data_IF_104787704059
#
_entry.id   IF_104787704059
#
_cell.length_a   1.000
_cell.length_b   1.000
_cell.length_c   1.000
_cell.angle_alpha   90.00
_cell.angle_beta   90.00
_cell.angle_gamma   90.00
#
_symmetry.space_group_name_H-M   'P 1'
#
loop_
_entity.id
_entity.type
_entity.pdbx_description
1 polymer ?
#
# COMPACT_ATOMS: atom_id res chain seq x y z
N UNK A 1 14.77 5.76 -11.63
CA UNK A 1 15.35 4.48 -11.54
C UNK A 1 16.67 4.65 -10.89
N UNK A 2 16.96 4.26 -9.76
CA UNK A 2 18.35 4.26 -9.57
C UNK A 2 19.26 2.77 -10.24
N UNK A 3 20.26 3.05 -9.56
CA UNK A 3 21.54 2.08 -10.64
C UNK A 3 20.99 0.75 -10.52
N UNK A 4 20.98 0.02 -12.09
CA UNK A 4 21.02 -1.26 -12.17
C UNK A 4 22.25 -1.59 -11.99
N UNK A 5 22.53 -2.36 -11.05
CA UNK A 5 24.26 -2.73 -10.56
C UNK A 5 24.24 -4.46 -10.88
N UNK A 6 25.22 -4.75 -12.30
CA UNK A 6 24.76 -5.67 -12.69
C UNK A 6 26.04 -6.87 -12.72
N UNK A 7 27.25 -6.23 -11.83
CA UNK A 7 28.22 -6.33 -11.25
C UNK A 7 28.28 -7.03 -9.76
N UNK A 8 28.59 -8.45 -9.55
CA UNK A 8 28.37 -9.21 -8.41
C UNK A 8 29.82 -8.20 -7.29
N UNK A 9 30.36 -7.77 -7.59
CA UNK A 9 31.48 -6.97 -6.61
C UNK A 9 30.65 -5.62 -6.15
N UNK A 10 30.20 -5.27 -7.19
CA UNK A 10 28.81 -4.35 -6.58
C UNK A 10 27.80 -4.71 -6.02
N UNK A 11 27.21 -5.75 -6.08
CA UNK A 11 25.85 -6.17 -5.49
C UNK A 11 26.63 -6.45 -3.46
N UNK A 12 27.70 -6.77 -3.29
CA UNK A 12 28.54 -6.94 -2.18
C UNK A 12 28.16 -5.74 -1.54
N UNK A 13 28.88 -4.10 -2.17
CA UNK A 13 28.83 -3.25 -1.65
C UNK A 13 27.91 -2.49 -1.67
N UNK A 14 26.49 -2.20 -2.61
CA UNK A 14 25.08 -1.40 -2.34
C UNK A 14 24.35 -3.05 -3.03
N UNK A 15 23.13 -2.76 -2.14
CA UNK A 15 21.88 -3.57 -2.16
C UNK A 15 21.03 -2.99 -3.50
N UNK A 16 20.46 -4.06 -4.33
CA UNK A 16 19.57 -3.66 -5.40
C UNK A 16 18.24 -3.67 -4.32
N UNK A 17 18.12 -2.14 -5.23
CA UNK A 17 16.84 -1.61 -4.59
C UNK A 17 15.63 -1.72 -5.80
N UNK A 18 15.21 -2.52 -5.91
CA UNK A 18 14.16 -3.38 -6.99
C UNK A 18 12.71 -3.17 -6.84
N UNK A 19 11.54 -2.73 -7.47
CA UNK A 19 10.50 -2.94 -6.64
C UNK A 19 9.51 -3.06 -8.22
N UNK A 20 9.13 -4.09 -8.07
CA UNK A 20 8.31 -4.61 -9.39
C UNK A 20 6.48 -4.77 -8.78
N UNK A 21 5.93 -3.98 -9.53
CA UNK A 21 4.11 -3.90 -9.56
C UNK A 21 3.65 -4.50 -11.12
N UNK A 22 2.92 -5.52 -11.03
CA UNK A 22 1.97 -6.10 -11.71
C UNK A 22 0.62 -6.21 -11.11
N UNK A 23 -0.62 -5.71 -12.52
CA UNK A 23 -1.48 -5.58 -11.91
C UNK A 23 -1.81 -5.92 -13.29
N UNK A 24 -3.21 -6.17 -13.32
CA UNK A 24 -4.94 -6.12 -14.42
C UNK A 24 -5.62 -5.68 -13.73
N UNK A 25 -6.49 -4.70 -14.71
CA UNK A 25 -8.16 -4.56 -13.76
C UNK A 25 -8.57 -4.32 -15.35
N UNK A 26 -10.02 -4.46 -15.06
CA UNK A 26 -11.00 -3.98 -15.94
C UNK A 26 -12.43 -4.03 -15.24
N UNK A 27 -13.33 -4.09 -16.33
CA UNK A 27 -15.00 -4.12 -16.07
C UNK A 27 -15.26 -5.49 -16.95
N UNK A 28 -15.97 -6.44 -16.01
CA UNK A 28 -16.88 -7.47 -16.01
C UNK A 28 -18.06 -7.26 -15.41
N UNK A 29 -19.17 -7.52 -16.39
CA UNK A 29 -20.63 -7.52 -16.70
C UNK A 29 -21.22 -8.61 -16.29
N UNK A 30 -21.36 -8.64 -14.53
CA UNK A 30 -22.71 -10.07 -14.19
C UNK A 30 -23.78 -9.51 -13.52
N UNK A 31 -24.85 -10.31 -14.37
CA UNK A 31 -26.33 -10.20 -14.06
C UNK A 31 -27.01 -8.39 -13.91
N UNK A 32 -26.41 -8.09 -15.29
CA UNK A 32 -26.60 -6.69 -15.69
C UNK A 32 -26.04 -5.80 -14.92
N UNK A 33 -25.00 -5.57 -13.87
CA UNK A 33 -24.49 -4.72 -13.14
C UNK A 33 -22.62 -5.15 -13.91
N UNK A 34 -22.23 -3.79 -13.92
CA UNK A 34 -20.28 -3.66 -13.99
C UNK A 34 -19.93 -3.86 -13.14
N UNK A 35 -18.78 -4.34 -12.75
CA UNK A 35 -17.87 -5.02 -11.61
C UNK A 35 -16.60 -4.38 -12.01
N UNK A 36 -16.18 -3.05 -11.76
CA UNK A 36 -14.33 -2.96 -11.74
C UNK A 36 -13.99 -3.70 -10.58
N UNK A 37 -12.92 -4.55 -11.16
CA UNK A 37 -11.85 -5.11 -10.48
C UNK A 37 -10.62 -4.97 -10.61
N UNK A 38 -9.70 -5.10 -9.55
CA UNK A 38 -8.16 -4.67 -9.92
C UNK A 38 -7.27 -6.01 -9.06
N UNK A 39 -6.47 -6.50 -9.81
CA UNK A 39 -5.62 -7.67 -8.87
C UNK A 39 -4.46 -7.32 -9.32
N UNK A 40 -3.41 -6.82 -8.17
CA UNK A 40 -2.27 -6.50 -8.21
C UNK A 40 -0.87 -7.46 -7.60
N UNK A 41 -0.28 -7.53 -7.82
CA UNK A 41 0.99 -8.36 -7.40
C UNK A 41 2.09 -7.16 -7.30
N UNK A 42 2.85 -6.99 -5.90
CA UNK A 42 3.81 -6.50 -5.76
C UNK A 42 5.16 -6.84 -4.85
N UNK A 43 6.24 -6.65 -5.47
CA UNK A 43 7.19 -6.98 -4.71
C UNK A 43 8.24 -5.61 -4.79
N UNK A 44 8.55 -5.56 -3.13
CA UNK A 44 9.70 -4.30 -3.23
C UNK A 44 10.48 -4.84 -2.50
N UNK A 45 12.16 -4.98 -2.51
CA UNK A 45 13.28 -5.43 -2.02
C UNK A 45 13.24 -4.74 -0.79
N UNK A 46 14.23 -5.17 0.03
CA UNK A 46 14.53 -4.93 1.42
C UNK A 46 15.14 -3.63 1.69
N UNK A 47 15.93 -2.74 0.39
CA UNK A 47 16.11 -1.45 0.42
C UNK A 47 15.86 -0.60 -0.48
N UNK A 48 14.60 -0.80 -0.84
CA UNK A 48 13.38 0.04 -1.45
C UNK A 48 13.10 1.17 -1.07
N UNK A 49 13.09 2.21 -1.56
CA UNK A 49 13.19 3.49 -0.78
C UNK A 49 14.02 3.86 0.50
N UNK A 50 15.03 3.14 0.09
CA UNK A 50 15.88 3.47 1.69
C UNK A 50 17.58 3.87 1.11
N UNK A 51 17.90 4.97 1.27
CA UNK A 51 19.35 5.39 1.22
C UNK A 51 20.18 4.84 1.84
N UNK A 52 21.83 5.45 2.18
CA UNK A 52 22.69 4.70 2.72
C UNK A 52 22.61 6.22 3.76
N UNK A 53 21.67 6.75 4.28
CA UNK A 53 21.58 7.78 5.35
C UNK A 53 20.32 8.22 5.99
N UNK A 54 20.16 8.09 7.40
CA UNK A 54 19.16 8.60 8.16
C UNK A 54 18.60 9.80 7.43
N UNK A 55 18.99 10.25 6.87
CA UNK A 55 18.09 11.91 6.24
C UNK A 55 17.54 11.68 4.79
N UNK A 56 17.93 10.37 3.76
CA UNK A 56 17.67 10.40 2.92
C UNK A 56 16.74 9.13 1.71
N UNK A 57 16.12 8.98 3.03
CA UNK A 57 14.90 7.77 3.24
C UNK A 57 13.56 8.49 2.32
N UNK A 58 12.91 7.94 1.76
CA UNK A 58 11.70 8.49 0.84
C UNK A 58 10.51 8.56 1.63
N UNK A 59 10.50 9.34 2.83
CA UNK A 59 9.39 9.79 3.98
C UNK A 59 9.36 11.02 3.93
N UNK A 60 8.10 11.51 3.97
CA UNK A 60 7.31 12.79 4.75
C UNK A 60 6.55 12.43 5.39
N UNK A 61 7.02 13.19 6.68
CA UNK A 61 6.45 13.18 8.08
C UNK A 61 6.04 11.67 8.43
N UNK A 62 6.85 10.52 8.27
CA UNK A 62 6.80 9.45 8.60
C UNK A 62 5.40 8.68 7.87
N UNK A 63 4.87 9.16 6.77
CA UNK A 63 4.84 8.30 5.56
C UNK A 63 5.71 7.96 4.78
N UNK A 64 5.66 6.63 3.75
CA UNK A 64 6.16 6.21 3.06
C UNK A 64 5.60 7.02 2.12
N UNK A 65 6.69 7.54 0.76
CA UNK A 65 6.60 8.61 -0.55
C UNK A 65 6.43 7.49 -1.53
N UNK A 66 5.74 6.47 -1.60
CA UNK A 66 5.61 5.35 -2.56
C UNK A 66 4.38 4.50 -1.77
N UNK A 67 4.96 3.22 -2.40
CA UNK A 67 3.90 2.34 -1.55
C UNK A 67 3.83 2.58 -0.17
N UNK A 68 2.59 2.18 0.51
CA UNK A 68 1.82 2.49 1.61
C UNK A 68 2.71 1.92 2.72
N UNK A 69 3.02 0.34 2.65
CA UNK A 69 3.88 -0.54 3.14
C UNK A 69 5.25 -0.33 3.43
N UNK A 70 5.70 0.64 2.51
CA UNK A 70 7.12 0.73 2.29
C UNK A 70 7.80 -0.35 1.44
N UNK A 71 9.11 -0.98 2.32
CA UNK A 71 9.48 -2.04 1.33
C UNK A 71 10.12 -3.15 2.16
N UNK A 72 10.49 -4.22 1.45
CA UNK A 72 10.40 -5.11 1.96
C UNK A 72 10.10 -6.31 2.77
N UNK A 73 8.91 -6.75 1.15
CA UNK A 73 7.67 -7.29 1.14
C UNK A 73 7.00 -7.71 -0.41
N UNK A 74 6.27 -8.99 -0.19
CA UNK A 74 5.40 -9.02 -0.98
C UNK A 74 3.90 -8.90 -0.84
N UNK A 75 3.12 -8.45 -1.57
CA UNK A 75 1.49 -7.68 -1.83
C UNK A 75 1.12 -8.71 -2.54
N UNK A 76 -0.11 -8.90 -2.04
CA UNK A 76 -1.57 -9.31 -3.32
C UNK A 76 -2.61 -8.55 -2.95
N UNK A 77 -3.13 -7.77 -3.81
CA UNK A 77 -4.39 -7.11 -4.01
C UNK A 77 -5.38 -7.24 -4.52
N UNK A 78 -6.92 -7.13 -3.86
CA UNK A 78 -7.79 -7.70 -4.79
C UNK A 78 -9.03 -6.71 -4.35
N UNK A 79 -9.31 -5.74 -5.49
CA UNK A 79 -10.33 -4.65 -5.56
C UNK A 79 -10.98 -4.70 -6.29
N UNK A 80 -12.70 -5.01 -6.05
CA UNK A 80 -13.76 -4.75 -6.46
C UNK A 80 -14.79 -3.65 -6.00
N UNK A 81 -15.36 -3.16 -7.35
CA UNK A 81 -16.17 -1.73 -7.24
C UNK A 81 -17.27 -1.93 -8.04
N UNK A 82 -18.68 -2.04 -7.24
CA UNK A 82 -20.19 -2.05 -8.17
C UNK A 82 -20.81 -0.85 -7.95
N UNK A 83 -21.27 -0.24 -8.91
CA UNK A 83 -22.38 0.77 -8.75
C UNK A 83 -23.62 -0.04 -7.95
N UNK A 84 -24.14 -0.23 -6.56
CA UNK A 84 -25.51 -0.51 -5.90
C UNK A 84 -26.57 0.17 -7.28
N UNK A 85 -26.43 1.83 -7.51
CA UNK A 85 -27.38 2.50 -7.80
C UNK A 85 -26.72 3.55 -8.17
N UNK A 86 -26.86 4.81 -9.01
CA UNK A 86 -26.99 5.73 -9.53
C UNK A 86 -26.11 6.82 -8.83
N UNK A 87 -26.32 6.47 -7.29
CA UNK A 87 -25.54 7.21 -6.02
C UNK A 87 -24.42 6.59 -4.86
N UNK A 88 -24.56 5.33 -5.17
CA UNK A 88 -24.22 4.52 -3.99
C UNK A 88 -23.29 3.16 -4.90
N UNK A 89 -21.78 3.58 -4.74
CA UNK A 89 -21.24 2.53 -4.75
C UNK A 89 -20.64 1.67 -4.15
N UNK A 90 -20.04 0.39 -4.01
CA UNK A 90 -20.33 -1.20 -3.10
C UNK A 90 -18.60 -1.20 -3.11
N UNK A 91 -17.57 -1.04 -2.33
CA UNK A 91 -16.20 -1.20 -2.45
C UNK A 91 -15.80 -2.47 -1.70
N UNK A 92 -14.95 -3.18 -2.16
CA UNK A 92 -14.02 -4.41 -1.57
C UNK A 92 -12.78 -4.41 -2.06
N UNK A 93 -12.27 -4.55 -0.98
CA UNK A 93 -10.61 -4.29 -0.90
C UNK A 93 -9.54 -5.38 0.02
N UNK A 94 -9.11 -6.41 -0.45
CA UNK A 94 -8.41 -6.84 0.30
C UNK A 94 -6.71 -7.32 -0.47
N UNK A 95 -6.03 -6.87 0.75
CA UNK A 95 -4.64 -6.80 0.78
C UNK A 95 -4.29 -8.12 1.60
N UNK A 96 -3.29 -9.11 1.28
CA UNK A 96 -2.38 -9.66 1.60
C UNK A 96 -1.23 -9.21 1.67
N UNK A 97 -0.12 -9.40 2.76
CA UNK A 97 0.78 -8.74 2.33
C UNK A 97 2.18 -9.48 3.50
N UNK A 98 2.80 -10.00 2.81
CA UNK A 98 4.47 -10.25 3.80
C UNK A 98 5.57 -9.43 4.11
N UNK A 99 5.46 -9.08 5.19
CA UNK A 99 6.40 -7.51 5.53
C UNK A 99 7.76 -8.62 5.73
N UNK A 100 9.00 -8.38 5.98
CA UNK A 100 10.20 -8.44 6.56
C UNK A 100 10.16 -7.23 7.32
N UNK A 101 11.47 -7.59 8.03
CA UNK A 101 11.92 -6.75 9.48
C UNK A 101 12.45 -5.77 8.87
N UNK A 102 12.99 -5.54 7.79
CA UNK A 102 13.10 -3.78 6.65
C UNK A 102 11.95 -3.21 7.34
N UNK A 103 12.59 -1.71 7.34
CA UNK A 103 11.16 -0.76 7.45
C UNK A 103 11.76 0.42 7.25
N UNK A 104 10.94 2.07 6.95
CA UNK A 104 11.32 2.96 6.48
C UNK A 104 12.11 3.83 7.11
N UNK A 105 12.45 3.45 8.41
CA UNK A 105 13.76 4.15 9.44
C UNK A 105 14.58 3.10 9.45
N UNK A 106 14.96 1.73 9.15
CA UNK A 106 16.28 1.28 8.46
C UNK A 106 17.01 1.52 7.83
N UNK A 107 18.60 1.92 8.18
CA UNK A 107 19.37 2.93 7.17
C UNK A 107 20.59 1.91 7.04
N UNK A 108 20.95 1.86 5.31
CA UNK A 108 22.14 0.86 5.41
C UNK A 108 23.44 1.28 5.46
N UNK A 109 23.94 0.40 6.11
CA UNK A 109 25.43 0.69 6.38
C UNK A 109 26.23 -0.10 5.69
N UNK A 110 27.38 0.60 5.43
CA UNK A 110 28.01 0.29 3.94
C UNK A 110 29.22 -0.45 4.16
N UNK A 111 29.24 -1.10 5.88
CA UNK A 111 29.79 -2.16 5.76
C UNK A 111 29.20 -3.33 6.64
N UNK A 112 28.78 -4.38 5.06
CA UNK A 112 28.81 -5.57 5.80
C UNK A 112 27.55 -6.22 6.28
N UNK A 113 26.10 -5.41 5.94
CA UNK A 113 25.19 -6.26 6.55
C UNK A 113 24.12 -5.89 5.01
N UNK A 114 24.37 -6.88 3.82
CA UNK A 114 23.56 -7.25 2.60
C UNK A 114 22.87 -8.47 3.43
N UNK A 115 21.56 -8.30 4.10
CA UNK A 115 21.13 -9.44 4.35
C UNK A 115 20.10 -9.91 2.87
N UNK A 116 20.75 -10.74 2.64
CA UNK A 116 20.63 -11.60 1.27
C UNK A 116 18.73 -12.30 0.96
N UNK A 117 18.47 -12.63 2.71
CA UNK A 117 16.75 -13.06 2.33
C UNK A 117 16.10 -12.12 2.57
N UNK A 118 15.28 -12.23 1.43
CA UNK A 118 13.55 -11.78 1.05
C UNK A 118 12.53 -11.92 0.98
N UNK A 119 11.24 -11.84 1.85
CA UNK A 119 11.73 -10.95 2.57
C UNK A 119 12.64 -10.93 3.98
N UNK A 120 13.07 -10.00 4.18
CA UNK A 120 13.98 -10.11 5.82
C UNK A 120 13.27 -10.78 6.75
N UNK A 121 14.29 -11.70 7.38
CA UNK A 121 13.64 -11.97 9.12
C UNK A 121 13.46 -11.23 10.33
N UNK A 122 12.57 -11.23 11.08
CA UNK A 122 11.57 -12.02 10.65
C UNK A 122 10.31 -11.52 9.94
N UNK A 123 9.62 -12.65 9.35
CA UNK A 123 8.47 -12.20 7.99
C UNK A 123 6.97 -11.86 9.47
N UNK A 124 6.36 -10.73 8.55
CA UNK A 124 4.87 -10.83 9.28
C UNK A 124 3.63 -10.88 8.17
N UNK A 125 3.05 -11.55 8.39
CA UNK A 125 1.74 -11.63 7.45
C UNK A 125 0.90 -10.73 8.17
N UNK A 126 0.30 -10.28 7.17
CA UNK A 126 -1.11 -8.92 7.52
C UNK A 126 -2.15 -9.59 6.28
N UNK A 127 -3.15 -9.84 6.69
CA UNK A 127 -4.41 -10.00 5.86
C UNK A 127 -5.37 -8.47 6.23
N UNK A 128 -5.42 -7.80 5.52
CA UNK A 128 -6.01 -6.09 5.28
C UNK A 128 -7.21 -6.16 4.56
N UNK A 129 -8.08 -5.63 4.84
CA UNK A 129 -10.26 -6.12 4.32
C UNK A 129 -10.51 -4.67 4.35
N UNK A 130 -11.01 -4.25 3.54
CA UNK A 130 -11.95 -2.73 3.33
C UNK A 130 -12.88 -3.31 3.22
N UNK A 131 -14.31 -3.23 3.52
CA UNK A 131 -15.32 -3.35 2.84
C UNK A 131 -16.28 -1.70 3.33
N UNK A 132 -16.69 -0.80 2.22
CA UNK A 132 -17.23 -0.17 2.31
C UNK A 132 -18.54 0.29 1.17
N UNK A 133 -19.27 0.96 1.91
CA UNK A 133 -20.35 1.81 0.87
C UNK A 133 -20.06 3.03 0.95
N UNK A 134 -20.10 3.66 -0.71
CA UNK A 134 -19.79 4.89 -0.90
C UNK A 134 -20.75 5.57 -0.86
N UNK A 135 -21.58 6.76 -0.51
CA UNK A 135 -22.66 7.37 -1.14
C UNK A 135 -22.05 9.04 -1.27
N UNK A 136 -22.45 9.32 -2.91
CA UNK A 136 -22.30 10.50 -3.37
C UNK A 136 -23.34 11.35 -3.76
N UNK A 137 -23.18 12.50 -3.11
CA UNK A 137 -24.28 13.28 -3.61
C UNK A 137 -23.75 14.90 -4.23
N UNK A 138 -24.73 15.56 -4.63
CA UNK A 138 -23.84 17.03 -5.11
C UNK A 138 -22.85 17.61 -4.11
N UNK A 139 -23.12 17.40 -3.11
CA UNK A 139 -22.32 18.78 -1.81
C UNK A 139 -21.97 17.77 -0.84
N UNK A 140 -21.96 16.17 -1.12
CA UNK A 140 -21.28 15.36 0.14
C UNK A 140 -21.06 14.31 -0.31
N UNK A 141 -19.63 13.70 -0.15
CA UNK A 141 -19.42 12.23 -0.70
C UNK A 141 -19.42 12.03 1.06
N UNK A 142 -19.81 10.40 1.49
CA UNK A 142 -19.82 10.06 2.23
C UNK A 142 -19.75 8.46 2.13
N UNK A 143 -18.57 8.34 3.16
CA UNK A 143 -17.94 6.74 3.14
C UNK A 143 -18.21 6.04 4.61
N UNK A 144 -18.67 5.01 3.98
CA UNK A 144 -18.81 4.12 5.89
C UNK A 144 -18.64 2.87 5.28
N UNK A 145 -18.07 2.12 6.14
CA UNK A 145 -17.26 0.89 6.36
C UNK A 145 -16.59 -0.27 7.70
N UNK A 146 -15.99 -1.28 7.11
CA UNK A 146 -15.33 -2.12 7.90
C UNK A 146 -14.17 -2.17 7.58
N UNK A 147 -13.28 -1.93 8.36
CA UNK A 147 -11.85 -2.32 7.56
C UNK A 147 -11.11 -2.65 9.42
N UNK A 148 -10.02 -3.18 8.80
CA UNK A 148 -9.25 -3.28 10.13
C UNK A 148 -7.44 -3.01 9.01
N UNK A 149 -7.48 -2.29 7.79
CA UNK A 149 -6.65 -1.46 7.22
C UNK A 149 -6.71 0.35 7.36
N UNK A 150 -6.56 0.70 8.44
CA UNK A 150 -6.87 2.11 9.02
C UNK A 150 -5.64 2.82 9.14
N UNK A 151 -4.34 1.70 9.24
CA UNK A 151 -3.41 2.85 9.90
C UNK A 151 -1.81 2.40 9.17
N UNK A 152 -1.81 2.33 7.94
CA UNK A 152 -1.10 1.13 6.76
C UNK A 152 0.78 1.78 7.26
N UNK A 153 0.71 3.04 7.63
CA UNK A 153 1.83 3.28 7.70
C UNK A 153 2.45 3.07 9.49
N UNK A 154 1.52 2.30 10.09
CA UNK A 154 2.23 1.49 11.17
C UNK A 154 2.84 0.31 10.69
N UNK A 155 2.60 -0.57 9.84
CA UNK A 155 3.19 -1.51 9.21
C UNK A 155 4.07 -1.09 8.75
N UNK A 156 4.59 0.16 7.13
CA UNK A 156 5.72 0.67 6.51
C UNK A 156 6.95 1.32 7.60
N UNK A 157 6.69 1.63 8.94
CA UNK A 157 7.36 2.19 9.98
C UNK A 157 7.73 0.64 11.06
N UNK A 158 7.31 -0.60 10.48
CA UNK A 158 7.73 -1.83 10.76
C UNK A 158 7.14 -1.78 13.17
N UNK A 159 5.89 -1.37 13.14
CA UNK A 159 5.56 -1.12 14.22
C UNK A 159 4.76 -2.63 14.66
N UNK A 160 5.47 -3.24 15.34
CA UNK A 160 5.19 -5.11 15.80
C UNK A 160 4.00 -5.36 16.15
N UNK A 161 3.71 -4.51 17.42
CA UNK A 161 2.46 -4.45 17.51
C UNK A 161 0.91 -4.24 17.13
N UNK A 162 1.02 -3.73 16.32
CA UNK A 162 -0.15 -3.75 15.42
C UNK A 162 -0.67 -4.86 14.97
N UNK A 163 -1.54 -5.20 15.76
CA UNK A 163 -2.37 -6.35 15.55
C UNK A 163 -3.44 -6.37 14.63
N UNK A 164 -3.70 -6.79 12.96
CA UNK A 164 -4.66 -6.29 12.08
C UNK A 164 -5.98 -7.20 12.35
N UNK A 165 -6.44 -7.72 13.04
CA UNK A 165 -7.50 -8.69 13.74
C UNK A 165 -8.82 -7.60 13.74
N UNK A 166 -8.66 -7.17 14.71
CA UNK A 166 -10.19 -6.59 14.55
C UNK A 166 -10.44 -5.12 13.55
N UNK A 167 -11.65 -5.88 13.23
CA UNK A 167 -12.58 -4.70 12.25
C UNK A 167 -13.19 -3.47 12.66
N UNK A 168 -12.63 -2.37 12.56
CA UNK A 168 -13.34 -1.29 13.19
C UNK A 168 -14.61 -0.55 11.97
N UNK A 169 -15.40 -0.85 12.42
CA UNK A 169 -16.48 0.82 11.60
C UNK A 169 -15.92 2.29 11.55
N UNK A 170 -16.30 2.35 10.53
CA UNK A 170 -15.72 3.82 10.49
C UNK A 170 -16.59 4.56 9.33
N UNK A 171 -16.90 5.51 9.36
CA UNK A 171 -17.71 7.19 8.63
C UNK A 171 -16.71 8.22 7.89
N UNK A 172 -16.68 8.28 7.00
CA UNK A 172 -15.88 9.59 6.24
C UNK A 172 -16.64 10.49 5.50
N UNK A 173 -17.26 11.34 6.09
CA UNK A 173 -18.31 12.71 5.52
C UNK A 173 -16.94 13.64 4.88
N UNK A 174 -16.89 14.12 3.07
CA UNK A 174 -16.22 14.72 2.27
C UNK A 174 -17.76 16.18 1.96
N UNK A 175 -16.88 17.05 2.84
CA UNK A 175 -17.78 18.37 1.83
C UNK A 175 -17.31 19.08 0.70
N UNK A 176 -17.77 18.92 -0.38
CA UNK A 176 -17.92 18.97 -1.83
C UNK A 176 -18.14 20.72 -1.82
N UNK A 177 -16.82 21.59 -1.60
CA UNK A 177 -17.03 23.43 -1.81
C UNK A 177 -17.10 23.83 -3.29
N UNK A 178 -18.75 24.28 -3.58
CA UNK A 178 -19.12 24.03 -4.72
C UNK A 178 -18.15 25.77 -5.45
N UNK A 179 -17.00 25.63 -6.44
CA UNK A 179 -16.83 26.56 -7.20
C UNK A 179 -18.00 27.22 -7.85
N UNK A 180 -18.55 28.09 -7.12
CA UNK A 180 -19.48 28.91 -7.52
C UNK A 180 -18.73 30.54 -8.95
N UNK A 181 -18.31 30.01 -10.09
CA UNK A 181 -18.50 30.51 -11.06
C UNK A 181 -19.33 31.72 -11.32
N UNK A 182 -19.89 32.42 -10.73
CA UNK A 182 -20.59 33.85 -10.62
C UNK A 182 -19.95 34.25 -12.30
N UNK A 183 -20.83 34.15 -13.38
CA UNK A 183 -20.59 34.69 -14.84
C UNK A 183 -21.41 35.77 -14.72
#
# INVERSE_FOLDING_TARGET
IDEFQTKKQSMEKYPNNLGIKIGIDGLYTFLLKDIYFNLECNKLDNWTYVHGGQFTNWQNRDHSIGYPYGSDLWSYQVQLETWASKRILLSFDWLYLQKGNHNLSTYWEAEGNTEMNFPSKPISNYNLVDLAMIFYDAKVIMKMGLSNNIFPNLIALGNKDYNNQDLTLYIEIQLIKGFGFNI
#
